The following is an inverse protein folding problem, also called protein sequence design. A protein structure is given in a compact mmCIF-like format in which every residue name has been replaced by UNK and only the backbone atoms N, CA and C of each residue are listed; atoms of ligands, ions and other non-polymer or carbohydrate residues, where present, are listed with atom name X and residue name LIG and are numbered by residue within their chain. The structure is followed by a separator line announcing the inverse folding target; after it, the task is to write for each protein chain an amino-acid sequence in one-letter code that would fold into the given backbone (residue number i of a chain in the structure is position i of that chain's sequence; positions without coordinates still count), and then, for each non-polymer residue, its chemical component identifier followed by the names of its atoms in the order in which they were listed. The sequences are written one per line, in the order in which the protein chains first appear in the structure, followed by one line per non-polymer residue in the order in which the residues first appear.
data_IF_354494585614
#
_entry.id   IF_354494585614
#
_cell.length_a   1.000
_cell.length_b   1.000
_cell.length_c   1.000
_cell.angle_alpha   90.00
_cell.angle_beta   90.00
_cell.angle_gamma   90.00
#
_symmetry.space_group_name_H-M   'P 1'
#
loop_
_entity.id
_entity.type
_entity.pdbx_description
1 polymer ?
#
# COMPACT_ATOMS: atom_id res chain seq x y z
N UNK A 1 -63.07 -57.68 52.42
CA UNK A 1 -62.60 -58.06 51.25
C UNK A 1 -62.79 -56.38 50.06
N UNK A 2 -61.41 -56.00 50.01
CA UNK A 2 -60.88 -54.96 49.28
C UNK A 2 -59.97 -55.46 49.24
N UNK A 3 -59.94 -55.20 47.71
CA UNK A 3 -58.38 -55.67 46.68
C UNK A 3 -57.99 -53.58 46.68
N UNK A 4 -56.70 -53.63 47.15
CA UNK A 4 -55.71 -52.56 46.73
C UNK A 4 -55.34 -52.24 45.56
N UNK A 5 -55.11 -51.97 44.75
CA UNK A 5 -54.72 -51.47 43.28
C UNK A 5 -53.32 -50.68 43.71
N UNK A 6 -52.10 -51.44 43.55
CA UNK A 6 -50.69 -50.29 43.50
C UNK A 6 -50.53 -49.63 42.01
N UNK A 7 -50.71 -48.33 41.98
CA UNK A 7 -50.09 -47.83 40.81
C UNK A 7 -48.90 -47.54 40.67
N UNK A 8 -47.77 -47.93 39.78
CA UNK A 8 -46.40 -48.00 39.72
C UNK A 8 -46.63 -46.73 38.85
N UNK A 9 -45.39 -45.88 39.48
CA UNK A 9 -45.17 -44.65 38.59
C UNK A 9 -43.57 -44.70 37.89
N UNK A 10 -43.43 -45.39 37.11
CA UNK A 10 -42.13 -44.94 35.97
C UNK A 10 -42.03 -43.58 35.94
N UNK A 11 -40.82 -43.03 36.77
CA UNK A 11 -40.20 -41.77 36.08
C UNK A 11 -39.12 -42.08 34.86
N UNK A 12 -39.54 -41.70 33.93
CA UNK A 12 -38.70 -41.48 32.95
C UNK A 12 -37.68 -39.90 33.00
N UNK A 13 -36.28 -40.64 33.51
CA UNK A 13 -35.62 -39.41 33.80
C UNK A 13 -35.32 -39.38 31.74
N UNK A 14 -35.43 -38.30 31.16
CA UNK A 14 -34.72 -37.98 29.95
C UNK A 14 -33.48 -36.80 30.09
N UNK A 15 -32.41 -38.16 30.08
CA UNK A 15 -31.06 -37.07 29.95
C UNK A 15 -31.19 -36.30 28.78
N UNK A 16 -30.73 -34.97 28.97
CA UNK A 16 -30.63 -34.29 27.95
C UNK A 16 -28.82 -33.98 27.72
N UNK A 17 -28.88 -34.91 26.71
CA UNK A 17 -27.15 -34.88 26.71
C UNK A 17 -26.66 -33.19 26.20
N UNK A 18 -26.28 -32.57 26.75
CA UNK A 18 -25.99 -30.69 26.40
C UNK A 18 -24.56 -31.44 25.17
N UNK A 19 -24.57 -31.39 24.05
CA UNK A 19 -23.38 -32.01 23.32
C UNK A 19 -22.44 -30.19 23.54
N UNK A 20 -21.66 -30.28 23.62
CA UNK A 20 -20.61 -28.81 24.22
C UNK A 20 -20.70 -28.42 22.60
N UNK A 21 -20.83 -27.79 21.94
CA UNK A 21 -20.85 -26.73 20.80
C UNK A 21 -19.11 -26.26 20.74
N UNK A 22 -18.24 -27.65 20.06
CA UNK A 22 -17.15 -27.58 19.52
C UNK A 22 -17.06 -26.23 18.82
N UNK A 23 -17.07 -25.01 19.53
CA UNK A 23 -16.23 -23.28 18.71
C UNK A 23 -15.14 -24.17 17.37
N UNK A 24 -15.69 -24.17 16.39
CA UNK A 24 -15.06 -25.18 15.26
C UNK A 24 -13.62 -23.55 15.02
N UNK A 25 -12.39 -23.61 15.81
CA UNK A 25 -11.28 -23.20 15.53
C UNK A 25 -11.29 -22.65 14.50
N UNK A 26 -11.90 -21.44 13.64
CA UNK A 26 -11.62 -21.41 11.90
C UNK A 26 -9.81 -21.03 12.01
N UNK A 27 -9.09 -22.20 10.98
CA UNK A 27 -7.96 -21.84 10.66
C UNK A 27 -7.61 -21.05 9.90
N UNK A 28 -7.22 -19.68 9.81
CA UNK A 28 -6.74 -18.98 9.22
C UNK A 28 -5.75 -19.17 8.22
N UNK A 29 -6.12 -18.15 6.91
CA UNK A 29 -5.14 -18.91 5.60
C UNK A 29 -3.62 -18.10 6.05
N UNK A 30 -2.38 -18.70 6.03
CA UNK A 30 -1.06 -17.98 6.14
C UNK A 30 -0.54 -17.20 4.87
N UNK A 31 -0.88 -15.95 5.05
CA UNK A 31 -0.48 -15.03 3.89
C UNK A 31 0.57 -14.13 3.99
N UNK A 32 1.57 -14.36 3.29
CA UNK A 32 2.70 -13.34 3.09
C UNK A 32 2.42 -12.01 2.38
N UNK A 33 2.31 -10.90 2.97
CA UNK A 33 2.04 -9.78 2.27
C UNK A 33 3.12 -8.80 2.29
N UNK A 34 3.51 -8.01 1.00
CA UNK A 34 4.60 -6.88 0.85
C UNK A 34 4.37 -5.92 1.48
N UNK A 35 5.49 -4.94 2.17
CA UNK A 35 5.46 -3.54 2.24
C UNK A 35 6.73 -3.17 1.62
N UNK A 36 6.29 -2.17 0.78
CA UNK A 36 7.19 -1.79 -0.25
C UNK A 36 8.01 -0.34 0.70
N UNK A 37 8.34 -0.13 1.59
CA UNK A 37 8.49 1.05 2.51
C UNK A 37 7.86 1.41 3.71
N UNK A 38 9.16 1.45 4.90
CA UNK A 38 8.78 2.35 5.66
C UNK A 38 8.12 3.64 6.17
N UNK A 39 7.18 4.18 5.45
CA UNK A 39 6.49 5.56 5.07
C UNK A 39 5.18 5.73 5.20
N UNK A 40 4.47 6.84 5.53
CA UNK A 40 3.00 6.57 5.84
C UNK A 40 2.05 6.14 4.65
N UNK A 41 2.40 5.90 3.53
CA UNK A 41 1.92 5.70 2.70
C UNK A 41 1.77 3.92 2.40
N UNK A 42 2.27 3.24 3.36
CA UNK A 42 1.84 1.64 3.77
C UNK A 42 0.89 1.68 4.54
N UNK A 43 0.13 3.18 5.62
CA UNK A 43 0.07 2.83 6.64
C UNK A 43 -1.68 1.59 6.98
N UNK A 44 -2.56 1.43 6.11
CA UNK A 44 -3.16 0.99 5.58
C UNK A 44 -3.13 -0.82 6.04
N UNK A 45 -2.01 -1.62 5.63
CA UNK A 45 -1.78 -2.69 6.17
C UNK A 45 -1.00 -3.17 7.63
N UNK A 46 -0.43 -1.70 8.39
CA UNK A 46 -0.48 -1.92 9.62
C UNK A 46 -1.49 -1.67 10.62
N UNK A 47 -2.82 -1.01 10.09
CA UNK A 47 -4.08 -1.22 11.02
C UNK A 47 -4.53 -1.94 10.36
N UNK A 48 -4.63 -2.84 9.46
CA UNK A 48 -5.22 -3.63 9.27
C UNK A 48 -4.78 -4.72 10.25
N UNK A 49 -3.45 -4.93 10.00
CA UNK A 49 -2.88 -5.92 11.43
C UNK A 49 -3.19 -5.76 13.04
N UNK A 50 -3.08 -4.81 13.18
CA UNK A 50 -2.59 -4.42 14.95
C UNK A 50 -4.23 -3.81 14.79
N UNK A 51 -5.33 -3.81 14.14
CA UNK A 51 -6.62 -3.76 14.37
C UNK A 51 -7.06 -5.10 14.34
N UNK A 52 -6.68 -5.92 13.87
CA UNK A 52 -7.27 -7.68 13.65
C UNK A 52 -7.95 -7.84 12.80
N UNK A 53 -8.07 -7.06 11.84
CA UNK A 53 -8.96 -6.97 10.52
C UNK A 53 -8.66 -8.38 9.73
N UNK A 54 -7.39 -8.29 9.59
CA UNK A 54 -7.03 -9.81 9.10
C UNK A 54 -7.32 -10.61 9.18
N UNK A 55 -7.44 -11.22 10.57
CA UNK A 55 -7.73 -12.37 11.55
C UNK A 55 -9.37 -12.45 11.65
N UNK A 56 -10.16 -11.50 11.31
CA UNK A 56 -11.72 -11.28 11.28
C UNK A 56 -12.42 -11.50 10.06
N UNK A 57 -10.92 -11.40 8.75
CA UNK A 57 -11.21 -12.26 7.45
C UNK A 57 -10.91 -13.05 7.49
N UNK A 58 -10.33 -14.06 8.42
CA UNK A 58 -10.00 -15.21 8.51
C UNK A 58 -8.24 -15.38 7.79
N UNK A 59 -7.55 -14.91 7.71
CA UNK A 59 -6.16 -14.22 7.08
C UNK A 59 -5.39 -14.18 8.28
N UNK A 60 -4.41 -15.38 8.56
CA UNK A 60 -3.43 -14.89 9.41
C UNK A 60 -2.38 -14.15 8.23
N UNK A 61 -1.98 -12.79 8.54
CA UNK A 61 -1.14 -12.28 7.33
C UNK A 61 0.32 -11.34 8.26
N UNK A 62 1.41 -12.44 7.79
CA UNK A 62 2.68 -11.92 7.89
C UNK A 62 3.00 -10.77 6.88
N UNK A 63 3.61 -9.75 7.44
CA UNK A 63 3.60 -8.09 6.50
C UNK A 63 5.61 -8.37 6.56
N UNK A 64 5.34 -8.45 5.45
CA UNK A 64 6.96 -8.30 4.64
C UNK A 64 7.57 -7.28 4.47
N UNK A 65 8.73 -6.45 4.41
CA UNK A 65 9.23 -5.60 3.71
C UNK A 65 10.27 -5.74 2.84
N UNK A 66 9.75 -5.52 1.47
CA UNK A 66 10.43 -5.60 0.40
C UNK A 66 10.78 -4.22 -0.02
N UNK A 67 11.95 -3.41 -0.28
CA UNK A 67 12.87 -2.35 -0.06
C UNK A 67 11.96 -2.04 -1.91
N UNK A 68 11.21 -1.31 -2.26
CA UNK A 68 10.95 -0.72 -3.42
C UNK A 68 9.97 -1.60 -4.38
N UNK A 69 9.53 -0.91 -5.40
CA UNK A 69 8.43 -1.81 -6.07
C UNK A 69 8.80 -2.94 -6.89
N UNK A 70 9.82 -2.48 -7.67
CA UNK A 70 10.72 -3.64 -8.58
C UNK A 70 10.90 -4.81 -8.07
N UNK A 71 11.82 -4.97 -6.57
CA UNK A 71 12.15 -6.22 -5.74
C UNK A 71 10.63 -6.59 -5.10
N UNK A 72 9.84 -6.27 -5.27
CA UNK A 72 8.43 -6.58 -4.40
C UNK A 72 7.49 -7.46 -5.36
N UNK A 73 7.72 -6.74 -6.64
CA UNK A 73 6.86 -7.05 -8.19
C UNK A 73 8.15 -8.82 -8.42
N UNK A 74 9.22 -8.79 -7.90
CA UNK A 74 9.46 -9.52 -8.30
C UNK A 74 9.55 -10.70 -7.63
N UNK A 75 9.62 -10.49 -5.99
CA UNK A 75 8.42 -11.61 -5.05
C UNK A 75 7.66 -12.13 -4.93
N UNK A 76 6.58 -11.38 -5.50
CA UNK A 76 5.14 -11.46 -5.99
C UNK A 76 5.16 -12.96 -6.91
N UNK A 77 6.06 -12.37 -7.90
CA UNK A 77 5.96 -13.23 -9.21
C UNK A 77 6.72 -15.02 -8.80
N UNK A 78 8.19 -14.54 -8.10
CA UNK A 78 8.34 -15.45 -7.09
C UNK A 78 7.44 -16.30 -6.52
N UNK A 79 6.58 -15.84 -5.93
CA UNK A 79 5.43 -16.89 -5.07
C UNK A 79 5.84 -16.42 -3.52
N UNK A 80 6.89 -15.66 -3.04
CA UNK A 80 7.30 -15.49 -1.95
C UNK A 80 5.94 -14.40 -1.18
N UNK A 81 5.77 -13.64 -2.10
CA UNK A 81 4.67 -12.77 -1.45
C UNK A 81 3.21 -13.09 -2.34
N UNK A 82 2.02 -12.90 -1.52
CA UNK A 82 0.62 -13.41 -2.38
C UNK A 82 0.33 -11.96 -3.39
N UNK A 83 0.78 -10.77 -2.48
CA UNK A 83 0.74 -9.95 -3.17
C UNK A 83 1.07 -8.11 -2.59
N UNK A 84 1.49 -7.18 -2.60
CA UNK A 84 1.56 -5.95 -2.06
C UNK A 84 1.65 -4.92 -2.44
N UNK A 85 1.13 -3.83 -1.83
CA UNK A 85 1.35 -1.97 -2.49
C UNK A 85 2.35 -1.53 -3.18
N UNK A 86 2.64 -1.67 -4.48
CA UNK A 86 3.40 -1.69 -6.11
C UNK A 86 2.79 -0.66 -6.76
N UNK A 87 3.68 0.41 -7.22
CA UNK A 87 3.23 1.25 -7.97
C UNK A 87 2.80 0.90 -9.50
N UNK A 88 1.86 1.57 -10.17
CA UNK A 88 1.68 1.20 -10.94
C UNK A 88 2.63 0.96 -12.12
N UNK A 89 3.55 1.91 -12.62
CA UNK A 89 4.10 1.99 -13.79
C UNK A 89 5.02 0.20 -13.70
N UNK A 90 5.39 -0.18 -12.25
CA UNK A 90 6.16 -1.11 -12.02
C UNK A 90 5.57 -2.48 -12.64
N UNK A 91 3.91 -2.30 -12.30
CA UNK A 91 2.97 -3.51 -12.73
C UNK A 91 3.40 -3.76 -14.50
N UNK A 92 3.01 -2.29 -14.90
CA UNK A 92 2.92 -2.40 -16.35
C UNK A 92 4.11 -2.60 -17.33
N UNK A 93 5.78 -2.06 -16.77
CA UNK A 93 6.42 -2.77 -17.20
C UNK A 93 6.88 -4.22 -16.78
N UNK A 94 6.20 -4.61 -15.78
CA UNK A 94 6.78 -6.20 -15.81
C UNK A 94 5.47 -6.95 -16.66
N UNK A 95 4.17 -6.46 -17.01
CA UNK A 95 3.22 -7.37 -17.53
C UNK A 95 3.87 -7.34 -19.25
N UNK A 96 4.53 -6.15 -19.26
CA UNK A 96 4.82 -6.00 -20.92
C UNK A 96 6.15 -7.00 -21.20
N UNK A 97 7.18 -7.39 -19.95
CA UNK A 97 7.40 -8.27 -20.22
C UNK A 97 7.25 -9.83 -19.72
N UNK A 98 5.37 -9.72 -19.72
CA UNK A 98 5.13 -11.40 -20.06
C UNK A 98 4.79 -11.34 -18.32
N UNK A 99 5.31 -10.95 -17.33
CA UNK A 99 4.53 -11.04 -15.85
C UNK A 99 2.99 -11.00 -16.04
N UNK A 100 2.14 -11.58 -14.84
CA UNK A 100 1.46 -11.77 -14.76
C UNK A 100 0.05 -11.17 -13.66
N UNK A 101 1.03 -10.02 -13.41
CA UNK A 101 0.75 -9.19 -12.11
C UNK A 101 -0.86 -8.64 -12.46
N UNK A 102 -1.62 -8.28 -11.17
CA UNK A 102 -2.89 -7.17 -11.93
C UNK A 102 -3.12 -6.24 -10.73
N UNK A 103 -3.63 -5.42 -10.67
CA UNK A 103 -3.55 -4.13 -9.57
C UNK A 103 -5.83 -4.78 -9.55
N UNK A 104 -5.70 -4.94 -7.94
CA UNK A 104 -7.20 -5.23 -7.77
C UNK A 104 -8.18 -4.01 -7.26
N UNK A 105 -6.81 -2.90 -6.47
CA UNK A 105 -7.64 -1.65 -5.56
C UNK A 105 -6.35 -0.74 -5.90
N UNK A 106 -7.29 0.55 -5.40
CA UNK A 106 -6.21 1.55 -5.44
C UNK A 106 -5.98 2.53 -4.23
N UNK A 107 -5.35 2.72 -3.35
CA UNK A 107 -5.00 2.83 -1.87
C UNK A 107 -4.90 4.26 -2.35
N UNK A 108 -4.13 5.09 -3.12
CA UNK A 108 -3.61 6.69 -2.77
C UNK A 108 -3.66 7.04 -4.56
N UNK A 109 -4.55 8.27 -4.26
CA UNK A 109 -4.58 8.62 -6.07
C UNK A 109 -3.57 9.49 -6.31
N UNK A 110 -2.59 10.20 -5.33
CA UNK A 110 -2.00 11.62 -6.28
C UNK A 110 -0.05 10.90 -5.07
N UNK A 111 1.02 11.39 -5.38
CA UNK A 111 1.86 11.24 -5.00
C UNK A 111 2.50 11.82 -3.67
N UNK A 112 3.08 11.51 -2.62
CA UNK A 112 3.28 12.18 -1.38
C UNK A 112 4.69 11.93 -1.40
N UNK A 113 5.48 12.64 -2.20
CA UNK A 113 6.85 12.56 -2.40
C UNK A 113 7.87 13.46 -2.83
N UNK A 114 8.83 14.09 -2.37
CA UNK A 114 9.46 15.64 -2.95
C UNK A 114 10.75 15.26 -2.74
N UNK A 115 11.84 15.58 -3.75
CA UNK A 115 13.06 15.85 -3.85
C UNK A 115 13.62 16.77 -2.98
N UNK A 116 14.12 16.58 -1.98
CA UNK A 116 14.30 17.41 -0.99
C UNK A 116 16.37 17.64 -0.94
N UNK A 117 17.00 18.31 -0.97
CA UNK A 117 17.88 18.90 -1.60
C UNK A 117 19.34 19.65 -0.58
N UNK A 118 20.16 19.44 -0.61
CA UNK A 118 21.10 20.61 0.08
C UNK A 118 21.17 22.13 -0.26
N UNK A 119 21.78 22.87 1.27
CA UNK A 119 21.12 24.01 0.55
C UNK A 119 21.47 25.18 -0.49
N UNK A 120 22.94 24.51 -1.03
CA UNK A 120 23.60 24.92 -2.27
C UNK A 120 22.81 24.92 -3.64
N UNK A 121 21.96 23.87 -4.11
CA UNK A 121 20.76 23.89 -5.01
C UNK A 121 20.19 24.32 -5.01
N UNK A 122 19.63 25.19 -5.55
CA UNK A 122 18.57 26.06 -6.31
C UNK A 122 17.38 25.60 -7.17
N UNK A 123 18.07 25.30 -8.03
CA UNK A 123 17.31 24.84 -9.75
C UNK A 123 17.79 23.40 -9.93
N UNK A 124 16.86 23.40 -10.69
CA UNK A 124 17.05 21.86 -11.78
C UNK A 124 18.57 21.12 -12.29
N UNK A 125 18.77 22.34 -12.65
CA UNK A 125 20.37 22.42 -13.71
C UNK A 125 21.42 22.07 -12.29
N UNK A 126 21.49 22.60 -11.31
CA UNK A 126 22.15 22.74 -10.19
C UNK A 126 22.35 20.75 -9.84
N UNK A 127 21.23 20.01 -10.37
CA UNK A 127 21.70 18.54 -10.31
C UNK A 127 22.65 17.60 -10.68
N UNK A 128 23.03 18.50 -11.73
CA UNK A 128 24.02 18.36 -12.80
C UNK A 128 25.47 17.63 -12.09
N UNK A 129 25.61 16.03 -12.36
CA UNK A 129 26.92 15.90 -11.94
C UNK A 129 26.52 15.07 -10.28
N UNK A 130 25.31 15.63 -9.82
CA UNK A 130 25.12 15.27 -8.22
C UNK A 130 24.55 13.85 -8.09
N UNK A 131 24.61 13.28 -6.74
CA UNK A 131 24.08 12.16 -6.39
C UNK A 131 22.58 12.19 -5.64
N UNK A 132 21.75 11.58 -6.45
CA UNK A 132 19.86 10.93 -5.98
C UNK A 132 19.48 9.91 -5.40
N UNK A 133 19.14 10.05 -4.36
CA UNK A 133 18.94 8.53 -3.30
C UNK A 133 17.42 8.38 -3.98
N UNK A 134 16.99 7.45 -4.27
CA UNK A 134 15.87 6.56 -4.52
C UNK A 134 15.61 5.68 -3.71
N UNK A 135 14.13 4.94 -3.48
CA UNK A 135 14.10 3.68 -2.57
C UNK A 135 14.71 2.49 -3.69
N UNK A 136 14.69 2.18 -4.99
CA UNK A 136 15.19 1.43 -5.89
C UNK A 136 15.18 2.13 -7.45
N UNK A 137 16.06 1.66 -7.99
CA UNK A 137 15.86 1.68 -9.62
C UNK A 137 14.39 0.99 -10.03
N UNK A 138 13.82 1.47 -10.78
CA UNK A 138 12.64 1.34 -11.14
C UNK A 138 11.26 1.46 -10.41
N UNK A 139 11.53 2.50 -8.97
CA UNK A 139 10.46 2.32 -8.07
C UNK A 139 9.48 3.61 -8.47
N UNK A 140 8.54 4.04 -7.65
CA UNK A 140 7.82 5.31 -8.31
C UNK A 140 8.39 6.12 -7.98
N UNK A 141 9.72 6.62 -7.11
CA UNK A 141 10.78 7.89 -7.02
C UNK A 141 10.99 7.86 -7.94
N UNK A 142 11.65 6.94 -8.32
CA UNK A 142 12.96 6.99 -9.48
C UNK A 142 12.10 7.62 -10.33
N UNK A 143 11.06 6.53 -11.14
CA UNK A 143 10.20 7.17 -12.06
C UNK A 143 10.00 8.51 -11.75
N UNK A 144 8.90 9.38 -10.96
CA UNK A 144 8.69 10.30 -10.50
C UNK A 144 9.70 11.71 -11.16
N UNK A 145 10.86 11.33 -10.64
CA UNK A 145 12.18 12.50 -10.23
C UNK A 145 12.76 12.17 -11.66
N UNK A 146 12.75 11.35 -12.51
CA UNK A 146 13.29 11.47 -13.77
C UNK A 146 12.31 11.83 -14.59
N UNK A 147 10.72 12.13 -14.29
CA UNK A 147 9.91 12.41 -15.43
C UNK A 147 9.68 14.30 -15.46
N UNK A 148 9.88 14.28 -13.63
CA UNK A 148 10.26 15.81 -13.31
C UNK A 148 10.78 16.75 -14.03
N UNK A 149 12.64 15.97 -13.86
CA UNK A 149 13.96 16.50 -14.15
C UNK A 149 13.80 16.69 -15.89
N UNK A 150 13.73 15.51 -16.69
CA UNK A 150 12.96 15.43 -17.74
C UNK A 150 11.76 17.18 -18.31
N UNK A 151 11.01 17.41 -17.64
CA UNK A 151 10.26 19.00 -17.73
C UNK A 151 11.02 19.84 -17.16
N UNK A 152 12.22 19.71 -16.52
CA UNK A 152 13.08 20.93 -16.43
C UNK A 152 14.59 20.84 -16.75
N UNK A 153 14.41 20.24 -18.66
CA UNK A 153 14.90 20.31 -19.15
C UNK A 153 16.34 19.02 -18.82
N UNK A 154 16.24 18.77 -17.67
CA UNK A 154 17.88 17.76 -17.65
C UNK A 154 17.44 16.38 -18.29
N UNK A 155 18.76 15.40 -18.64
CA UNK A 155 18.82 13.81 -18.80
C UNK A 155 19.26 13.06 -17.72
N UNK A 156 18.06 13.23 -16.80
CA UNK A 156 18.07 12.60 -15.73
C UNK A 156 19.16 10.94 -15.50
N UNK A 157 19.49 10.54 -16.90
CA UNK A 157 20.24 9.19 -17.09
C UNK A 157 22.01 9.36 -16.97
N UNK A 158 21.92 10.83 -17.82
CA UNK A 158 23.38 11.45 -18.00
C UNK A 158 23.68 12.27 -17.06
N UNK A 159 22.74 13.29 -16.79
CA UNK A 159 22.93 14.57 -15.84
C UNK A 159 23.08 14.43 -14.27
N UNK A 160 22.82 12.99 -13.89
CA UNK A 160 22.65 12.75 -12.26
C UNK A 160 23.22 11.46 -12.44
N UNK A 161 23.62 11.23 -11.07
CA UNK A 161 23.71 9.96 -10.45
C UNK A 161 22.64 9.16 -9.53
N UNK A 162 22.87 7.99 -9.98
CA UNK A 162 21.07 7.62 -9.14
C UNK A 162 21.60 6.66 -8.08
N UNK A 163 21.53 6.63 -6.79
CA UNK A 163 21.79 5.60 -5.84
C UNK A 163 20.35 5.03 -5.10
N UNK A 164 20.44 3.59 -5.04
CA UNK A 164 19.08 2.50 -4.39
C UNK A 164 19.82 2.61 -2.83
N UNK A 165 19.13 3.67 -2.00
CA UNK A 165 18.90 3.84 -0.28
C UNK A 165 17.47 3.19 -0.30
N UNK A 166 17.38 2.41 0.33
CA UNK A 166 16.13 1.65 1.03
C UNK A 166 15.34 2.78 1.07
N UNK A 167 15.25 2.97 2.69
CA UNK A 167 14.20 3.44 3.66
C UNK A 167 14.32 4.63 3.36
N UNK A 168 13.22 5.99 3.24
CA UNK A 168 13.18 7.54 3.53
C UNK A 168 13.89 7.58 4.54
N UNK A 169 14.17 7.24 5.74
CA UNK A 169 15.17 7.24 7.18
C UNK A 169 16.52 7.48 6.29
N UNK A 170 16.71 5.86 5.76
CA UNK A 170 18.23 5.98 5.49
C UNK A 170 18.14 6.64 4.39
N UNK A 171 17.62 7.65 3.32
CA UNK A 171 18.03 8.28 2.58
C UNK A 171 17.65 9.44 3.05
N UNK A 172 17.27 10.48 4.27
CA UNK A 172 17.47 11.03 4.95
C UNK A 172 18.90 11.46 5.73
N UNK A 173 19.38 9.77 6.38
CA UNK A 173 20.81 9.65 6.85
C UNK A 173 21.43 10.27 6.31
N UNK A 174 21.52 9.51 4.55
CA UNK A 174 22.50 9.66 4.00
C UNK A 174 22.64 10.92 3.34
N UNK A 175 21.35 11.95 2.95
CA UNK A 175 21.49 13.24 3.14
C UNK A 175 22.43 14.06 3.56
N UNK A 176 21.70 13.62 5.22
CA UNK A 176 22.48 14.21 6.27
C UNK A 176 24.31 14.58 5.74
N UNK A 177 24.36 13.31 6.51
CA UNK A 177 25.82 12.49 6.16
C UNK A 177 26.61 13.05 4.92
N UNK A 178 25.90 13.57 4.06
CA UNK A 178 26.71 13.93 2.66
C UNK A 178 26.67 13.26 1.51
N UNK A 179 26.15 11.76 1.92
CA UNK A 179 26.19 10.77 1.24
C UNK A 179 25.85 10.91 -0.15
N UNK A 180 25.10 11.68 -0.22
CA UNK A 180 24.02 12.35 -1.52
C UNK A 180 23.87 13.56 -1.41
N UNK A 181 22.98 14.40 -3.05
CA UNK A 181 23.11 15.88 -2.44
C UNK A 181 21.51 15.56 -2.60
N UNK A 182 21.03 14.54 -3.05
CA UNK A 182 19.33 15.05 -3.46
C UNK A 182 18.37 13.50 -2.88
N UNK A 183 17.70 13.55 -2.24
CA UNK A 183 17.18 12.30 -1.52
C UNK A 183 15.58 12.27 -1.87
N UNK A 184 14.97 11.40 -2.63
CA UNK A 184 13.00 11.53 -2.58
C UNK A 184 13.05 10.57 -1.19
N UNK A 185 11.88 11.39 -0.51
CA UNK A 185 11.87 11.79 0.53
C UNK A 185 10.02 11.65 0.70
N UNK A 186 9.62 10.78 1.14
CA UNK A 186 7.90 10.95 1.88
C UNK A 186 7.60 11.57 3.14
N UNK A 187 6.16 12.20 3.24
CA UNK A 187 6.13 12.47 4.19
C UNK A 187 6.30 11.37 5.57
N UNK A 188 6.26 11.56 6.50
CA UNK A 188 6.75 13.02 7.87
C UNK A 188 8.45 12.57 7.64
N UNK A 189 9.11 11.99 6.35
CA UNK A 189 10.51 12.32 6.79
C UNK A 189 11.34 13.37 5.61
N UNK A 190 9.80 13.78 4.80
CA UNK A 190 10.08 15.24 3.99
C UNK A 190 10.22 16.26 5.41
N UNK A 191 9.18 16.32 5.87
CA UNK A 191 8.59 17.34 6.70
C UNK A 191 10.35 17.32 7.73
N UNK A 192 10.78 16.28 8.45
CA UNK A 192 11.60 16.40 9.66
C UNK A 192 13.11 16.82 8.59
N UNK A 193 13.65 16.67 7.01
CA UNK A 193 14.26 16.77 6.43
C UNK A 193 13.94 18.70 6.48
N UNK A 194 13.60 19.59 5.84
CA UNK A 194 12.87 20.28 6.00
C UNK A 194 12.83 21.47 7.04
N UNK A 195 12.71 21.11 8.20
CA UNK A 195 13.11 21.12 9.84
C UNK A 195 14.84 21.14 10.04
N UNK A 196 15.71 20.21 9.26
CA UNK A 196 17.34 19.80 9.34
C UNK A 196 17.42 21.04 8.15
N UNK A 197 16.60 22.60 7.78
CA UNK A 197 17.51 22.78 6.78
C UNK A 197 17.29 22.42 5.40
N UNK A 198 16.94 21.32 5.16
CA UNK A 198 16.90 20.89 3.34
C UNK A 198 16.21 21.44 2.68
N UNK A 199 16.35 21.92 1.42
CA UNK A 199 15.55 22.44 1.19
C UNK A 199 14.65 21.77 -0.11
N UNK A 200 13.44 22.00 -0.16
CA UNK A 200 12.25 21.12 -1.72
C UNK A 200 12.88 21.52 -2.67
N UNK A 201 13.28 20.57 -3.93
CA UNK A 201 13.27 21.58 -5.03
C UNK A 201 12.44 21.01 -6.06
N UNK A 202 11.55 19.66 -5.40
CA UNK A 202 10.76 19.25 -6.60
C UNK A 202 9.21 18.74 -5.77
N UNK A 203 8.27 19.21 -5.96
CA UNK A 203 7.08 18.54 -4.63
C UNK A 203 6.41 17.55 -6.24
N UNK A 204 6.11 16.43 -5.62
CA UNK A 204 5.60 15.62 -7.03
C UNK A 204 4.02 15.99 -7.29
N UNK A 205 3.49 16.38 -5.79
CA UNK A 205 2.49 16.51 -6.07
C UNK A 205 1.96 17.59 -6.91
N UNK A 206 2.80 18.63 -7.27
CA UNK A 206 2.61 19.73 -7.71
C UNK A 206 2.67 19.70 -9.18
N UNK A 207 3.53 18.88 -9.60
CA UNK A 207 4.74 18.26 -10.73
C UNK A 207 3.82 17.43 -11.82
N UNK A 208 3.04 16.46 -11.16
CA UNK A 208 2.58 15.33 -11.84
C UNK A 208 1.49 14.74 -10.98
N UNK A 209 -0.06 14.94 -12.05
CA UNK A 209 -0.59 13.95 -11.74
C UNK A 209 -0.75 12.85 -11.90
N UNK A 210 -0.43 11.46 -11.05
CA UNK A 210 -0.20 10.32 -10.83
C UNK A 210 -1.25 9.62 -9.71
N UNK A 211 -1.70 8.69 -10.08
CA UNK A 211 -1.89 7.28 -9.41
C UNK A 211 -1.12 6.64 -8.59
N UNK A 212 -0.69 6.57 -7.11
CA UNK A 212 0.24 5.82 -6.79
C UNK A 212 -0.70 4.90 -5.71
N UNK A 213 -0.10 3.71 -5.63
CA UNK A 213 0.13 2.61 -4.43
C UNK A 213 -1.01 1.50 -5.01
N UNK A 214 -0.99 1.07 -5.66
CA UNK A 214 -1.97 0.16 -6.03
C UNK A 214 -1.65 -1.47 -5.16
N UNK A 215 -2.90 -2.08 -5.03
CA UNK A 215 -3.00 -3.27 -4.44
C UNK A 215 -2.65 -4.36 -5.23
N UNK A 216 -1.45 -5.16 -5.35
CA UNK A 216 -1.12 -5.90 -6.49
C UNK A 216 -1.09 -7.55 -6.20
N UNK A 217 -1.76 -8.50 -7.00
CA UNK A 217 -1.35 -9.60 -6.72
C UNK A 217 -1.17 -10.41 -8.32
N UNK A 218 -1.07 -11.60 -8.85
CA UNK A 218 -1.01 -12.59 -9.69
C UNK A 218 -2.48 -12.40 -10.04
N UNK A 219 -2.84 -12.45 -11.44
CA UNK A 219 -3.72 -12.88 -12.12
C UNK A 219 -3.86 -14.57 -12.03
N UNK A 220 -2.82 -15.21 -11.80
CA UNK A 220 -2.91 -16.89 -11.44
C UNK A 220 -3.56 -16.62 -9.91
N UNK A 221 -2.96 -15.72 -8.82
CA UNK A 221 -3.29 -16.03 -7.33
C UNK A 221 -5.51 -15.69 -7.70
N UNK A 222 -6.17 -14.90 -8.59
CA UNK A 222 -7.61 -14.89 -8.75
C UNK A 222 -7.78 -16.02 -9.09
N UNK A 223 -7.42 -16.59 -10.28
CA UNK A 223 -7.81 -18.23 -10.72
C UNK A 223 -8.02 -19.50 -9.60
N UNK A 224 -7.09 -19.08 -8.89
CA UNK A 224 -6.71 -20.47 -8.45
C UNK A 224 -7.55 -20.38 -6.70
N UNK A 225 -7.37 -19.06 -6.54
CA UNK A 225 -7.93 -18.89 -5.13
C UNK A 225 -8.64 -17.48 -4.66
N UNK A 226 -9.63 -16.82 -5.58
CA UNK A 226 -10.47 -16.00 -5.66
C UNK A 226 -10.61 -15.65 -4.30
N UNK A 227 -11.31 -16.59 -3.23
CA UNK A 227 -11.50 -15.88 -2.15
C UNK A 227 -10.70 -15.26 -1.02
N UNK A 228 -9.84 -15.63 -0.97
CA UNK A 228 -8.22 -15.04 -0.88
C UNK A 228 -8.14 -13.50 -0.73
N UNK A 229 -8.04 -13.73 -2.51
CA UNK A 229 -7.96 -12.33 -3.16
C UNK A 229 -8.78 -11.30 -2.50
N UNK A 230 -10.69 -11.90 -2.61
CA UNK A 230 -11.88 -11.11 -2.15
C UNK A 230 -11.41 -10.52 -0.22
N UNK A 231 -10.38 -11.13 0.35
CA UNK A 231 -10.48 -11.41 1.90
C UNK A 231 -9.47 -10.50 1.74
N UNK A 232 -8.57 -10.69 0.71
CA UNK A 232 -7.27 -10.09 1.37
C UNK A 232 -7.51 -8.11 0.71
N UNK A 233 -8.51 -8.27 -0.12
CA UNK A 233 -9.28 -6.99 -0.78
C UNK A 233 -9.96 -6.31 0.31
N UNK A 234 -10.98 -7.14 0.35
CA UNK A 234 -11.51 -6.51 2.23
C UNK A 234 -11.39 -6.21 3.26
N UNK A 235 -10.42 -6.77 3.48
CA UNK A 235 -9.16 -6.28 4.61
C UNK A 235 -8.65 -4.91 4.44
N UNK A 236 -8.42 -4.58 3.31
CA UNK A 236 -7.40 -3.45 2.84
C UNK A 236 -9.06 -2.23 2.80
N UNK A 237 -10.09 -2.64 2.19
CA UNK A 237 -11.19 -1.77 2.21
C UNK A 237 -11.71 -1.16 3.69
N UNK A 238 -11.78 -2.48 4.62
CA UNK A 238 -11.90 -2.31 6.14
C UNK A 238 -10.71 -1.91 6.96
N UNK A 239 -9.64 -1.80 6.86
CA UNK A 239 -8.36 -0.82 6.97
C UNK A 239 -8.43 0.37 6.88
N UNK A 240 -8.61 1.08 5.46
CA UNK A 240 -8.60 2.66 5.32
C UNK A 240 -10.33 2.69 5.83
N UNK A 241 -11.18 2.33 6.07
CA UNK A 241 -12.29 2.98 6.75
C UNK A 241 -11.72 2.88 8.71
N UNK A 242 -11.49 2.11 9.14
CA UNK A 242 -10.97 2.13 10.41
C UNK A 242 -9.78 2.86 10.31
N UNK A 243 -9.10 3.25 9.45
CA UNK A 243 -7.95 4.56 10.05
C UNK A 243 -8.86 5.86 9.82
N UNK A 244 -9.97 6.07 8.74
CA UNK A 244 -10.11 6.76 8.98
C UNK A 244 -11.08 7.63 10.29
N UNK A 245 -11.66 6.58 10.96
CA UNK A 245 -12.52 7.13 11.96
C UNK A 245 -12.03 6.27 13.67
N UNK A 246 -10.50 6.19 13.40
CA UNK A 246 -10.27 5.87 14.26
C UNK A 246 -8.54 6.74 14.55
N UNK A 247 -8.69 7.66 14.44
CA UNK A 247 -7.16 8.56 14.73
C UNK A 247 -6.32 8.15 15.60
N UNK A 248 -6.54 8.23 16.56
CA UNK A 248 -5.54 7.87 18.00
C UNK A 248 -4.98 6.79 17.45
N UNK A 249 -5.95 5.71 17.54
CA UNK A 249 -5.41 4.23 16.82
C UNK A 249 -4.17 4.83 15.94
N UNK A 250 -5.08 5.39 14.39
CA UNK A 250 -3.82 5.33 13.38
C UNK A 250 -2.64 5.71 13.85
N UNK A 251 -2.61 7.01 14.39
CA UNK A 251 -1.55 7.44 15.16
C UNK A 251 -0.48 7.04 15.43
N UNK A 252 -1.44 5.50 16.84
CA UNK A 252 -0.37 4.99 17.57
C UNK A 252 0.34 3.99 16.52
N UNK A 253 -0.31 3.30 15.25
CA UNK A 253 0.08 2.37 14.47
C UNK A 253 1.69 3.05 13.39
N UNK A 254 1.24 4.32 13.63
CA UNK A 254 2.34 4.69 12.45
C UNK A 254 3.82 5.14 13.34
N UNK A 255 3.64 5.71 14.34
CA UNK A 255 4.37 6.23 15.34
C UNK A 255 5.16 4.79 16.00
N UNK A 256 4.47 3.75 15.88
CA UNK A 256 5.13 2.10 16.42
C UNK A 256 6.05 1.70 15.33
N UNK A 257 5.27 1.85 13.72
CA UNK A 257 5.66 1.11 12.52
C UNK A 257 7.05 2.04 12.14
N UNK A 258 7.17 3.41 12.28
CA UNK A 258 8.35 4.75 11.70
C UNK A 258 9.05 4.67 13.01
N UNK A 259 8.33 4.19 14.26
CA UNK A 259 9.43 4.66 15.49
C UNK A 259 9.54 6.61 15.34
N UNK A 260 8.52 7.46 14.74
CA UNK A 260 8.45 8.42 15.46
C UNK A 260 7.13 9.09 16.29
N UNK A 261 8.10 9.76 17.61
CA UNK A 261 7.34 9.86 18.80
C UNK A 261 6.80 11.48 18.23
N UNK A 262 7.42 12.25 17.65
CA UNK A 262 6.70 13.86 17.55
C UNK A 262 5.30 13.73 16.96
N UNK A 263 4.68 14.60 17.63
CA UNK A 263 2.90 14.08 17.94
C UNK A 263 2.84 15.23 16.64
N UNK A 264 3.01 16.43 16.71
CA UNK A 264 2.68 17.20 14.98
C UNK A 264 3.05 16.62 13.93
N UNK A 265 3.57 15.82 13.61
CA UNK A 265 4.38 15.12 12.31
C UNK A 265 3.33 14.21 12.32
N UNK A 266 2.82 13.82 13.37
CA UNK A 266 2.08 12.31 13.05
C UNK A 266 0.55 12.61 13.00
N UNK A 267 0.09 13.99 13.27
CA UNK A 267 -1.18 14.57 12.88
C UNK A 267 -1.13 15.05 12.07
N UNK A 268 -0.04 15.91 11.30
CA UNK A 268 0.46 16.09 9.75
C UNK A 268 0.01 15.15 9.22
N UNK A 269 0.30 14.07 8.94
CA UNK A 269 0.68 12.67 8.58
C UNK A 269 -1.12 11.97 8.38
N UNK A 270 -1.66 12.06 9.71
CA UNK A 270 -2.88 11.79 9.52
C UNK A 270 -3.77 12.47 8.68
N UNK A 271 -3.56 13.58 9.04
CA UNK A 271 -4.68 14.62 8.19
C UNK A 271 -4.44 14.72 6.59
N UNK A 272 -3.52 14.59 6.54
CA UNK A 272 -3.22 14.39 4.22
C UNK A 272 -3.52 12.60 4.24
N UNK A 273 -3.42 11.82 4.93
CA UNK A 273 -3.54 10.80 4.47
C UNK A 273 -4.93 10.53 4.20
N UNK A 274 -5.83 11.37 5.67
CA UNK A 274 -7.08 10.89 5.93
C UNK A 274 -7.92 11.35 4.61
N UNK A 275 -7.39 12.45 3.94
CA UNK A 275 -7.66 13.13 2.20
C UNK A 275 -7.43 12.17 1.42
N UNK A 276 -6.49 11.93 1.67
CA UNK A 276 -5.50 10.93 0.47
C UNK A 276 -5.92 9.36 0.04
N UNK A 277 -6.75 8.74 1.22
CA UNK A 277 -6.70 7.33 0.96
C UNK A 277 -8.37 7.23 0.39
N UNK A 278 -8.08 6.40 -0.45
CA UNK A 278 -9.70 6.52 -1.50
C UNK A 278 -10.61 5.73 -0.43
N UNK A 279 -11.86 6.55 0.01
CA UNK A 279 -12.91 5.38 1.15
C UNK A 279 -13.42 4.51 -0.24
N UNK A 280 -13.76 4.55 -1.78
CA UNK A 280 -14.16 3.23 -2.47
C UNK A 280 -13.16 3.34 -3.25
N UNK A 281 -11.71 2.10 -2.97
CA UNK A 281 -10.73 2.07 -3.35
C UNK A 281 -10.75 1.47 -5.41
N UNK A 282 -11.22 2.27 -5.93
CA UNK A 282 -11.68 1.22 -7.43
C UNK A 282 -10.13 2.11 -7.68
N UNK A 283 -9.79 0.35 -9.09
CA UNK A 283 -8.36 0.88 -9.60
C UNK A 283 -8.70 2.30 -10.88
N UNK A 284 -7.50 2.95 -10.59
CA UNK A 284 -7.89 3.88 -11.13
C UNK A 284 -6.99 3.72 -12.93
N UNK A 285 -7.99 4.18 -14.17
CA UNK A 285 -7.62 3.93 -15.20
C UNK A 285 -7.81 5.51 -15.71
N UNK A 286 -7.45 6.36 -14.84
CA UNK A 286 -7.54 8.06 -15.49
C UNK A 286 -6.21 8.45 -14.99
N UNK A 287 -5.63 9.28 -15.52
CA UNK A 287 -4.45 10.59 -15.15
C UNK A 287 -3.17 9.55 -15.30
N UNK A 288 -3.25 8.32 -16.33
CA UNK A 288 -2.34 7.77 -16.61
C UNK A 288 -1.65 7.88 -17.72
N UNK A 289 -2.00 8.98 -18.32
CA UNK A 289 -0.56 9.40 -19.17
C UNK A 289 0.86 9.98 -18.96
N UNK A 290 1.07 10.51 -18.53
CA UNK A 290 2.21 10.53 -18.00
C UNK A 290 3.46 9.40 -17.20
N UNK A 291 2.32 8.37 -17.10
CA UNK A 291 2.60 6.62 -16.73
C UNK A 291 3.12 6.39 -17.90
N UNK A 292 2.20 6.83 -18.80
CA UNK A 292 2.52 6.60 -20.26
C UNK A 292 3.24 6.62 -21.18
N UNK A 293 3.34 7.81 -20.90
CA UNK A 293 4.72 8.88 -21.77
C UNK A 293 6.16 8.09 -21.39
N UNK A 294 5.61 8.09 -19.95
CA UNK A 294 7.09 7.69 -19.30
C UNK A 294 7.62 5.86 -19.25
N UNK A 295 6.53 4.95 -19.92
CA UNK A 295 6.64 3.81 -19.87
C UNK A 295 7.43 3.69 -21.29
N UNK A 296 6.60 4.31 -22.15
CA UNK A 296 6.56 4.35 -23.51
C UNK A 296 8.19 4.87 -23.77
N UNK A 297 9.22 5.73 -23.18
CA UNK A 297 10.54 6.05 -23.43
C UNK A 297 11.22 4.80 -23.70
N UNK A 298 10.91 3.54 -23.03
CA UNK A 298 11.82 2.37 -23.06
C UNK A 298 10.90 1.19 -23.97
N UNK A 299 9.60 1.31 -23.36
CA UNK A 299 8.47 0.23 -24.02
C UNK A 299 7.44 0.88 -24.81
N UNK A 300 7.91 0.62 -26.05
CA UNK A 300 6.68 2.21 -26.82
C UNK A 300 5.51 1.66 -26.95
N UNK A 301 5.36 0.26 -27.07
CA UNK A 301 4.20 -0.77 -27.17
C UNK A 301 3.52 -0.79 -26.39
N UNK A 302 3.57 -0.02 -24.80
CA UNK A 302 2.43 0.39 -24.09
C UNK A 302 1.48 1.02 -24.60
N UNK A 303 1.91 1.81 -25.58
CA UNK A 303 0.68 2.61 -26.20
C UNK A 303 -0.44 1.86 -26.82
N UNK A 304 -0.20 0.63 -26.88
CA UNK A 304 -1.05 -0.62 -27.83
C UNK A 304 -2.38 -0.82 -26.40
N UNK A 305 -1.28 -0.65 -25.60
CA UNK A 305 -2.57 -1.17 -24.72
C UNK A 305 -3.43 -0.43 -23.58
N UNK A 306 -4.35 -0.54 -23.13
CA UNK A 306 -5.58 0.14 -22.40
C UNK A 306 -5.11 -0.18 -21.14
N UNK A 307 -5.32 1.06 -20.02
CA UNK A 307 -5.36 1.37 -18.75
C UNK A 307 -6.01 -0.29 -17.97
N UNK A 308 -7.53 -1.06 -18.81
CA UNK A 308 -8.19 -1.46 -17.97
C UNK A 308 -7.41 -2.97 -18.40
N UNK A 309 -6.43 -3.23 -19.16
CA UNK A 309 -5.62 -4.40 -19.44
C UNK A 309 -4.68 -4.42 -17.86
N UNK A 310 -4.55 -3.44 -16.95
CA UNK A 310 -3.32 -3.81 -15.92
C UNK A 310 -4.73 -3.87 -14.58
N UNK A 311 -5.53 -3.64 -14.59
CA UNK A 311 -6.75 -3.60 -13.64
C UNK A 311 -7.64 -4.94 -13.49
N UNK A 312 -8.15 -5.03 -12.43
CA UNK A 312 -9.36 -5.96 -12.12
C UNK A 312 -10.33 -4.95 -11.26
N UNK A 313 -11.65 -4.43 -11.47
CA UNK A 313 -12.20 -3.74 -10.40
C UNK A 313 -13.52 -4.63 -9.82
N UNK A 314 -13.40 -5.65 -10.46
CA UNK A 314 -14.39 -6.80 -9.60
C UNK A 314 -14.63 -6.75 -8.36
N UNK A 315 -13.41 -6.98 -7.70
CA UNK A 315 -13.44 -7.17 -6.00
C UNK A 315 -14.04 -5.79 -5.11
N UNK A 316 -13.52 -4.89 -6.24
CA UNK A 316 -14.27 -2.95 -5.29
C UNK A 316 -15.86 -3.17 -5.78
N UNK A 317 -16.34 -3.32 -7.14
CA UNK A 317 -17.58 -3.65 -7.83
C UNK A 317 -18.32 -4.13 -6.69
N UNK A 318 -18.28 -5.39 -6.46
CA UNK A 318 -18.64 -6.74 -5.52
C UNK A 318 -19.10 -6.02 -4.35
N UNK A 319 -18.05 -5.47 -3.45
CA UNK A 319 -17.92 -4.42 -2.38
C UNK A 319 -19.08 -3.60 -1.87
N UNK A 320 -18.64 -2.66 -2.96
CA UNK A 320 -19.88 -1.74 -3.36
C UNK A 320 -21.24 -1.92 -3.48
N UNK A 321 -21.69 -3.13 -4.67
CA UNK A 321 -22.50 -2.59 -4.58
C UNK A 321 -23.21 -4.05 -3.72
N UNK A 322 -22.68 -4.75 -3.04
CA UNK A 322 -23.23 -5.03 -1.71
C UNK A 322 -23.48 -4.36 -0.65
N UNK A 323 -23.63 -2.91 -0.87
CA UNK A 323 -23.52 -1.87 0.03
C UNK A 323 -22.19 -1.97 1.56
N UNK A 324 -21.53 -3.19 1.38
CA UNK A 324 -20.28 -3.40 2.46
C UNK A 324 -19.92 -2.06 2.72
N UNK A 325 -19.27 -1.16 1.49
CA UNK A 325 -18.23 -0.44 2.17
C UNK A 325 -18.98 1.13 2.66
N UNK A 326 -20.60 1.22 2.30
CA UNK A 326 -21.36 1.92 2.95
C UNK A 326 -21.57 2.04 4.08
N UNK A 327 -21.62 0.84 4.50
CA UNK A 327 -22.01 0.19 6.18
C UNK A 327 -20.80 0.29 7.08
N UNK A 328 -19.49 0.38 6.52
CA UNK A 328 -18.38 0.68 7.06
C UNK A 328 -18.58 2.15 7.76
N UNK A 329 -18.59 3.04 7.41
CA UNK A 329 -18.90 4.49 7.51
C UNK A 329 -19.92 5.23 7.99
N UNK A 330 -21.24 4.15 8.11
CA UNK A 330 -22.59 4.55 8.43
C UNK A 330 -22.31 4.44 9.73
N UNK A 331 -22.98 5.80 10.82
CA UNK A 331 -23.05 5.75 12.98
C UNK A 331 -21.54 6.30 13.16
N UNK A 332 -20.07 6.85 12.04
CA UNK A 332 -19.26 7.38 12.63
C UNK A 332 -18.78 8.54 12.37
#
# INVERSE_FOLDING_TARGET
MSKFAQLSIVMTAVWLCSAPAHAQVKTLKKINWGVTSLSASNWIPWVAKDAKIYEKNGLDVELILVKGSGQTSASILGGSLFGAPVALPTVMLADLGGADLINVAHTVPGVQSKLLVKQDIKKAEDLKGKKVATSSLGSLGDFLFKYIMRKHGLDPNRDVVWLSIGTPQERLQALSAGVVDAADLSYPVDAQAERMGFKVLFDARKEVVYPSMSVVTRRKNIQDDRDTVMRMVRSHVEGIAYFKTHKDFSMKVLSKYLRINDRELLEGSYEIFKQDFISVPYPITKGLEATYDYVAQTRPEIRSRKPEDFVDPSFIAELDKSGFIKKLYEGK
#
